data_IF_788834472574
#
_entry.id   IF_788834472574
#
_cell.length_a   1.000
_cell.length_b   1.000
_cell.length_c   1.000
_cell.angle_alpha   90.00
_cell.angle_beta   90.00
_cell.angle_gamma   90.00
#
_symmetry.space_group_name_H-M   'P 1'
#
loop_
_entity.id
_entity.type
_entity.pdbx_description
1 polymer ?
#
# COMPACT_ATOMS: atom_id res chain seq x y z
N UNK A 1 -2.81 4.54 -36.29
CA UNK A 1 -2.91 4.39 -34.76
C UNK A 1 -1.34 3.01 -34.80
N UNK A 2 -0.49 3.28 -34.18
CA UNK A 2 0.58 2.40 -33.84
C UNK A 2 -0.13 1.90 -32.69
N UNK A 3 -0.40 0.36 -32.71
CA UNK A 3 -0.60 -0.61 -31.39
C UNK A 3 0.09 -0.29 -30.69
N UNK A 4 -0.23 0.04 -28.75
CA UNK A 4 1.10 0.37 -27.93
C UNK A 4 1.43 -1.26 -28.00
N UNK A 5 3.03 -1.47 -28.41
CA UNK A 5 3.68 -2.31 -27.95
C UNK A 5 3.83 -2.80 -26.66
N UNK A 6 2.67 -3.83 -26.11
CA UNK A 6 2.48 -3.78 -24.59
C UNK A 6 3.85 -4.83 -24.37
N UNK A 7 4.84 -4.05 -23.71
CA UNK A 7 6.11 -5.16 -22.85
C UNK A 7 4.41 -5.69 -22.02
N UNK A 8 4.88 -6.94 -22.15
CA UNK A 8 4.11 -7.80 -20.93
C UNK A 8 4.60 -7.53 -19.33
N UNK A 9 5.49 -6.62 -18.92
CA UNK A 9 6.33 -6.30 -17.77
C UNK A 9 4.87 -5.11 -17.17
N UNK A 10 4.36 -5.57 -15.95
CA UNK A 10 3.23 -4.50 -15.34
C UNK A 10 4.42 -3.18 -15.16
N UNK A 11 3.12 -2.14 -15.21
CA UNK A 11 4.05 -0.47 -14.98
C UNK A 11 4.84 -0.56 -13.63
N UNK A 12 4.60 -0.94 -12.74
CA UNK A 12 4.68 -1.14 -11.01
C UNK A 12 6.58 -1.30 -11.55
N UNK A 13 6.72 -2.47 -12.22
CA UNK A 13 8.01 -3.12 -12.38
C UNK A 13 8.71 -2.42 -13.78
N UNK A 14 8.51 -2.07 -14.18
CA UNK A 14 8.54 -1.46 -15.46
C UNK A 14 9.43 0.13 -15.42
N UNK A 15 8.70 0.83 -14.26
CA UNK A 15 9.07 2.41 -14.19
C UNK A 15 9.70 1.90 -12.12
N UNK A 16 10.28 0.60 -11.93
CA UNK A 16 10.78 0.62 -10.55
C UNK A 16 12.21 1.31 -10.69
N UNK A 17 12.78 2.29 -9.96
CA UNK A 17 14.21 2.81 -9.15
C UNK A 17 15.15 1.66 -9.39
N UNK A 18 16.37 1.69 -9.51
CA UNK A 18 17.23 0.83 -9.83
C UNK A 18 18.33 1.47 -9.66
N UNK A 19 18.45 2.69 -8.70
CA UNK A 19 19.42 3.25 -8.03
C UNK A 19 18.88 3.69 -6.81
N UNK A 20 18.91 4.29 -6.02
CA UNK A 20 18.72 4.54 -4.42
C UNK A 20 18.29 6.02 -4.47
N UNK A 21 19.11 6.87 -5.34
CA UNK A 21 18.97 8.58 -6.45
C UNK A 21 17.51 8.71 -6.44
N UNK A 22 17.27 7.59 -7.21
CA UNK A 22 16.09 7.33 -8.35
C UNK A 22 14.72 7.35 -7.43
N UNK A 23 14.83 6.92 -6.05
CA UNK A 23 13.58 6.99 -4.95
C UNK A 23 12.94 8.24 -5.00
N UNK A 24 11.88 8.14 -4.96
CA UNK A 24 11.09 9.54 -4.84
C UNK A 24 11.02 9.86 -3.44
N UNK A 25 11.05 11.54 -3.04
CA UNK A 25 10.82 12.11 -1.65
C UNK A 25 11.78 11.58 -0.60
N UNK A 26 12.66 10.34 -0.17
CA UNK A 26 13.09 9.57 0.62
C UNK A 26 14.10 10.28 1.34
N UNK A 27 14.46 11.67 0.68
CA UNK A 27 15.39 12.58 1.00
C UNK A 27 16.70 12.00 1.75
N UNK A 28 15.85 11.88 3.04
CA UNK A 28 16.76 11.98 4.38
C UNK A 28 17.29 10.33 4.32
N UNK A 29 16.60 9.45 3.78
CA UNK A 29 16.70 8.16 4.32
C UNK A 29 17.85 7.95 2.75
N UNK A 30 17.94 8.33 1.79
CA UNK A 30 18.42 8.62 -0.10
C UNK A 30 19.63 9.16 0.72
N UNK A 31 20.03 10.29 1.48
CA UNK A 31 21.28 10.25 1.68
C UNK A 31 22.07 9.77 3.06
N UNK A 32 21.19 9.36 3.44
CA UNK A 32 22.02 8.70 4.53
C UNK A 32 22.59 7.00 4.09
N UNK A 33 22.13 6.40 2.96
CA UNK A 33 22.22 5.36 2.63
C UNK A 33 22.87 5.65 1.46
N UNK A 34 23.12 6.72 0.47
CA UNK A 34 24.19 6.62 -0.67
C UNK A 34 25.60 7.11 0.09
N UNK A 35 25.39 7.71 1.54
CA UNK A 35 27.02 8.11 2.57
C UNK A 35 27.48 6.33 3.07
N UNK A 36 26.29 5.31 3.09
CA UNK A 36 26.00 4.16 3.35
C UNK A 36 26.74 3.22 2.53
N UNK A 37 26.56 3.29 1.20
CA UNK A 37 27.05 2.68 0.11
C UNK A 37 28.24 2.87 -0.36
N UNK A 38 28.94 4.45 -0.03
CA UNK A 38 30.53 4.46 -0.71
C UNK A 38 31.18 4.40 0.59
N UNK A 39 30.60 4.04 2.10
CA UNK A 39 31.63 3.56 2.80
C UNK A 39 31.45 2.10 2.63
N UNK A 40 32.41 1.06 3.00
CA UNK A 40 32.07 -0.46 2.72
C UNK A 40 31.18 -1.63 3.92
N UNK A 41 30.68 -0.26 4.42
CA UNK A 41 30.60 -0.85 6.50
C UNK A 41 29.01 -0.04 6.21
N UNK A 42 27.84 -1.80 5.28
CA UNK A 42 26.88 -1.71 5.95
C UNK A 42 26.20 -1.75 6.78
N UNK A 43 25.40 -1.34 7.53
CA UNK A 43 24.67 -2.09 8.64
C UNK A 43 23.35 -2.84 8.64
N UNK A 44 23.27 -3.81 9.35
CA UNK A 44 21.64 -4.44 8.84
C UNK A 44 20.64 -3.20 9.05
N UNK A 45 19.46 -3.50 8.25
CA UNK A 45 18.78 -2.45 7.99
C UNK A 45 17.19 -2.80 7.80
N UNK A 46 16.21 -1.99 8.57
CA UNK A 46 14.72 -1.95 8.75
C UNK A 46 14.08 -0.99 8.14
N UNK A 47 13.49 -1.32 6.82
CA UNK A 47 12.74 -0.23 6.30
C UNK A 47 11.43 -0.51 6.43
N UNK A 48 10.72 0.34 7.19
CA UNK A 48 9.45 0.41 7.90
C UNK A 48 8.24 1.43 7.19
N UNK A 49 7.22 1.14 6.94
CA UNK A 49 6.10 2.77 6.79
C UNK A 49 5.16 2.22 5.58
N UNK A 50 4.14 3.05 5.72
CA UNK A 50 2.43 2.60 5.01
C UNK A 50 3.29 2.08 3.33
N UNK A 51 2.43 1.38 2.88
CA UNK A 51 2.59 0.25 1.45
C UNK A 51 2.63 1.28 0.40
N UNK A 52 3.34 1.03 -0.97
CA UNK A 52 3.74 2.03 -1.93
C UNK A 52 4.78 2.92 -1.51
N UNK A 53 5.54 3.20 -0.58
CA UNK A 53 6.41 4.34 -0.22
C UNK A 53 7.53 3.77 -1.19
N UNK A 54 8.09 2.41 -1.52
CA UNK A 54 9.30 2.15 -2.38
C UNK A 54 10.53 1.60 -1.18
N UNK A 55 9.89 0.75 -0.13
CA UNK A 55 10.49 0.22 1.18
C UNK A 55 11.26 -1.11 -0.20
N UNK A 56 10.93 -2.29 -0.32
CA UNK A 56 11.16 -3.10 -1.15
C UNK A 56 12.27 -2.39 -2.36
N UNK A 57 11.71 -1.39 -3.24
CA UNK A 57 12.41 -0.44 -4.06
C UNK A 57 13.70 -0.19 -3.94
N UNK A 58 13.84 0.44 -2.53
CA UNK A 58 15.21 0.43 -1.96
C UNK A 58 15.91 -0.40 -1.69
N UNK A 59 15.43 -1.10 -0.99
CA UNK A 59 16.55 -2.61 -0.94
C UNK A 59 16.95 -3.20 -1.93
N UNK A 60 16.22 -3.43 -3.22
CA UNK A 60 16.54 -4.09 -4.35
C UNK A 60 17.57 -2.62 -4.89
N UNK A 61 17.59 -1.63 -5.19
CA UNK A 61 18.15 -0.46 -5.73
C UNK A 61 19.49 -0.92 -5.28
N UNK A 62 19.87 -0.98 -3.40
CA UNK A 62 21.43 -0.90 -2.82
C UNK A 62 21.42 -2.11 -3.14
N UNK A 63 20.88 -3.24 -3.29
CA UNK A 63 21.84 -5.08 -3.46
C UNK A 63 22.26 -4.89 -5.21
N UNK A 64 21.54 -4.10 -6.26
CA UNK A 64 21.88 -4.07 -7.51
C UNK A 64 23.12 -2.72 -7.87
N UNK A 65 23.36 -1.64 -7.05
CA UNK A 65 24.35 -0.87 -6.60
C UNK A 65 25.53 -1.31 -6.17
N UNK A 66 25.55 -2.53 -4.97
CA UNK A 66 26.13 -3.16 -4.45
C UNK A 66 27.19 -4.37 -5.11
N UNK A 67 25.99 -4.92 -5.80
CA UNK A 67 26.47 -6.86 -6.91
C UNK A 67 26.66 -6.32 -8.40
N UNK A 68 25.88 -4.93 -8.83
CA UNK A 68 25.56 -5.21 -10.29
C UNK A 68 24.87 -6.53 -10.58
N UNK A 69 24.55 -6.70 -11.83
CA UNK A 69 23.68 -7.55 -12.82
C UNK A 69 24.30 -8.95 -12.85
N UNK A 70 25.36 -9.02 -12.48
CA UNK A 70 26.25 -10.51 -12.51
C UNK A 70 26.35 -11.07 -11.64
N UNK A 71 26.19 -10.23 -10.21
CA UNK A 71 26.70 -11.28 -9.25
C UNK A 71 25.72 -10.83 -8.26
N UNK A 72 24.37 -10.29 -8.28
CA UNK A 72 22.91 -10.02 -7.98
C UNK A 72 22.56 -11.32 -7.42
N UNK A 73 22.16 -12.33 -8.74
CA UNK A 73 21.84 -14.01 -8.59
C UNK A 73 21.88 -14.80 -7.72
N UNK A 74 23.39 -14.28 -7.35
CA UNK A 74 24.85 -15.29 -6.46
C UNK A 74 24.59 -15.01 -5.09
N UNK A 75 24.66 -13.27 -5.10
CA UNK A 75 24.57 -12.49 -3.58
C UNK A 75 23.32 -12.31 -2.86
N UNK A 76 22.62 -12.20 -3.48
CA UNK A 76 21.08 -11.70 -2.99
C UNK A 76 20.41 -12.64 -3.09
N UNK A 77 19.49 -12.51 -1.70
CA UNK A 77 18.67 -13.68 -0.88
C UNK A 77 17.40 -13.31 -0.86
N UNK A 78 16.32 -13.09 -2.02
CA UNK A 78 15.19 -12.62 -1.50
C UNK A 78 14.03 -13.40 -0.45
N UNK A 79 13.77 -13.17 0.52
CA UNK A 79 12.25 -14.47 1.10
C UNK A 79 11.14 -13.57 1.47
N UNK A 80 10.65 -13.99 0.97
CA UNK A 80 8.77 -13.40 0.96
C UNK A 80 8.11 -13.81 2.48
N UNK A 81 7.45 -13.47 2.85
CA UNK A 81 6.94 -14.23 4.25
C UNK A 81 5.30 -14.70 3.75
N UNK A 82 4.69 -14.85 2.61
CA UNK A 82 3.76 -15.61 2.20
C UNK A 82 4.33 -16.84 1.43
N UNK A 83 5.53 -16.84 0.82
CA UNK A 83 5.99 -18.16 0.09
C UNK A 83 6.72 -18.96 1.20
N UNK A 84 7.51 -18.44 1.87
CA UNK A 84 8.43 -19.17 2.67
C UNK A 84 8.07 -19.32 3.94
N UNK A 85 6.93 -19.94 4.35
CA UNK A 85 5.66 -20.25 5.56
C UNK A 85 6.64 -21.63 6.12
N UNK A 86 6.87 -20.97 7.72
CA UNK A 86 7.53 -22.04 8.82
C UNK A 86 8.83 -21.71 8.79
N UNK A 87 9.19 -21.51 10.17
CA UNK A 87 10.24 -21.14 10.37
C UNK A 87 11.85 -22.28 10.19
N UNK A 88 11.28 -22.86 10.07
CA UNK A 88 12.71 -23.64 9.74
C UNK A 88 12.87 -24.02 8.38
N UNK A 89 11.75 -23.87 7.64
CA UNK A 89 12.36 -23.34 5.93
C UNK A 89 13.36 -22.16 5.63
N UNK A 90 12.36 -21.34 6.55
CA UNK A 90 13.79 -20.01 6.33
C UNK A 90 14.80 -20.00 6.91
N UNK A 91 15.12 -21.02 7.98
CA UNK A 91 16.08 -20.85 8.59
C UNK A 91 16.82 -21.50 7.69
N UNK A 92 16.70 -22.92 6.95
CA UNK A 92 17.21 -23.57 6.69
C UNK A 92 18.01 -22.85 4.83
N UNK A 93 17.24 -22.55 4.23
CA UNK A 93 17.15 -21.54 3.16
C UNK A 93 17.96 -20.14 3.30
N UNK A 94 18.31 -20.19 4.36
CA UNK A 94 19.45 -18.71 5.30
C UNK A 94 20.53 -19.30 5.63
N UNK A 95 20.35 -20.90 6.18
CA UNK A 95 21.84 -20.83 6.67
C UNK A 95 22.38 -21.94 5.55
N UNK A 96 21.65 -22.43 4.04
CA UNK A 96 22.45 -22.84 3.28
C UNK A 96 22.76 -21.82 2.49
N UNK A 97 22.45 -20.70 1.88
CA UNK A 97 22.76 -19.66 1.31
C UNK A 97 24.23 -18.84 1.80
N UNK A 98 23.99 -19.13 3.25
CA UNK A 98 25.18 -18.42 4.48
C UNK A 98 26.08 -19.33 4.14
N UNK A 99 26.43 -20.72 3.78
CA UNK A 99 27.56 -21.84 3.56
C UNK A 99 27.90 -21.38 2.63
N UNK A 100 27.32 -21.03 1.07
CA UNK A 100 27.94 -21.28 -0.40
C UNK A 100 28.44 -19.77 -0.03
N UNK A 101 28.01 -18.70 0.18
CA UNK A 101 28.32 -17.23 0.57
C UNK A 101 29.73 -17.30 0.82
N UNK A 102 30.39 -18.18 2.33
CA UNK A 102 31.29 -18.34 3.14
C UNK A 102 32.37 -19.49 2.25
N UNK A 103 31.85 -20.01 1.66
CA UNK A 103 32.97 -21.20 0.90
C UNK A 103 33.28 -20.63 -0.45
N UNK A 104 32.91 -19.90 -0.89
CA UNK A 104 33.41 -19.30 -2.49
C UNK A 104 34.88 -18.32 -2.41
N UNK A 105 35.12 -18.26 -1.17
CA UNK A 105 35.61 -17.57 -0.43
C UNK A 105 37.33 -17.47 -0.89
N UNK A 106 37.49 -17.94 -1.71
CA UNK A 106 39.35 -18.55 -2.40
C UNK A 106 39.74 -17.87 -3.98
N UNK A 107 38.97 -16.87 -4.11
CA UNK A 107 38.88 -16.32 -5.21
C UNK A 107 39.28 -14.60 -5.37
N UNK A 108 40.45 -13.90 -5.34
CA UNK A 108 40.63 -12.42 -5.15
C UNK A 108 39.09 -11.36 -4.91
N UNK A 109 39.21 -10.50 -4.35
CA UNK A 109 38.92 -9.44 -4.62
C UNK A 109 37.82 -8.61 -4.12
N UNK A 110 36.64 -8.82 -3.67
CA UNK A 110 35.77 -8.16 -2.95
C UNK A 110 34.75 -8.52 -2.02
N UNK A 111 34.75 -8.10 -0.93
CA UNK A 111 34.23 -8.97 0.25
C UNK A 111 33.06 -8.57 0.51
N UNK A 112 31.62 -8.96 0.03
CA UNK A 112 30.28 -8.92 0.51
C UNK A 112 28.97 -10.19 -0.08
N UNK A 113 28.63 -11.04 1.01
CA UNK A 113 27.64 -12.00 0.45
C UNK A 113 26.52 -11.43 1.47
N UNK A 114 25.09 -11.67 0.87
CA UNK A 114 24.06 -11.15 1.83
C UNK A 114 23.45 -12.23 2.18
N UNK A 115 23.40 -12.37 3.80
CA UNK A 115 23.03 -13.28 3.95
C UNK A 115 21.89 -12.69 5.71
N UNK A 116 20.91 -13.07 6.17
CA UNK A 116 20.26 -13.03 7.10
C UNK A 116 20.57 -13.78 8.22
N UNK A 117 20.88 -13.71 9.52
CA UNK A 117 21.36 -14.46 10.73
C UNK A 117 21.20 -13.55 11.87
N UNK A 118 20.67 -13.94 13.34
CA UNK A 118 21.18 -14.00 14.66
C UNK A 118 22.46 -14.23 15.04
N UNK A 119 23.71 -13.65 14.68
CA UNK A 119 25.35 -13.54 15.05
C UNK A 119 25.68 -15.08 15.70
N UNK A 120 26.74 -15.47 15.51
CA UNK A 120 28.11 -14.73 15.34
C UNK A 120 29.13 -14.19 14.00
N UNK A 121 29.47 -13.40 13.82
CA UNK A 121 30.92 -12.73 13.65
C UNK A 121 31.42 -13.01 12.17
N UNK A 122 30.79 -12.34 11.32
CA UNK A 122 31.54 -11.78 9.98
C UNK A 122 30.44 -10.59 9.46
N UNK A 123 31.30 -9.71 9.46
CA UNK A 123 30.78 -8.65 8.56
C UNK A 123 30.37 -7.85 7.23
N UNK A 124 29.92 -9.10 6.85
CA UNK A 124 29.47 -8.54 5.23
C UNK A 124 28.50 -9.07 4.77
N UNK A 125 27.57 -8.78 5.86
CA UNK A 125 26.17 -8.84 5.19
C UNK A 125 25.03 -8.36 5.78
N UNK A 126 24.28 -7.70 4.67
CA UNK A 126 23.23 -7.27 5.00
C UNK A 126 21.98 -7.31 4.75
N UNK A 127 20.76 -6.97 5.38
CA UNK A 127 19.46 -7.68 5.69
C UNK A 127 18.21 -6.58 6.09
N UNK A 128 17.25 -6.84 4.82
CA UNK A 128 16.16 -5.52 5.19
C UNK A 128 14.75 -6.31 5.02
N UNK A 129 14.41 -6.26 6.43
CA UNK A 129 13.19 -6.42 6.93
C UNK A 129 12.06 -5.48 6.85
N UNK A 130 10.65 -5.88 6.06
CA UNK A 130 9.74 -5.02 6.56
C UNK A 130 8.50 -5.07 8.13
N UNK A 131 8.78 -6.24 8.29
CA UNK A 131 8.12 -6.54 9.62
C UNK A 131 8.86 -7.29 10.73
N UNK A 132 9.37 -6.68 11.99
CA UNK A 132 10.05 -7.49 12.83
C UNK A 132 9.86 -8.07 14.21
N UNK A 133 10.18 -9.11 15.06
CA UNK A 133 9.81 -9.19 16.48
C UNK A 133 10.60 -7.92 16.89
N UNK A 134 10.90 -7.28 18.05
CA UNK A 134 11.79 -6.13 18.94
C UNK A 134 13.40 -6.72 19.08
N UNK A 135 13.28 -8.02 19.52
CA UNK A 135 14.89 -8.37 19.34
C UNK A 135 15.56 -8.34 18.14
N UNK A 136 15.49 -8.35 16.98
CA UNK A 136 15.49 -8.43 15.91
C UNK A 136 15.70 -6.98 15.40
N UNK A 137 14.87 -6.00 15.42
CA UNK A 137 14.79 -4.91 15.48
C UNK A 137 15.88 -3.90 15.91
N UNK A 138 15.82 -4.25 17.42
CA UNK A 138 17.16 -3.86 17.74
C UNK A 138 18.55 -3.59 17.37
N UNK A 139 18.81 -4.43 17.00
CA UNK A 139 20.04 -4.53 15.89
C UNK A 139 20.53 -4.38 14.72
N UNK A 140 19.37 -3.14 13.81
CA UNK A 140 19.25 -3.30 12.73
C UNK A 140 19.15 -1.72 12.60
N UNK A 141 19.93 -0.45 11.80
CA UNK A 141 19.57 0.59 11.71
C UNK A 141 18.31 1.00 10.64
N UNK A 142 17.15 1.17 11.76
CA UNK A 142 15.61 1.75 11.07
C UNK A 142 15.66 2.88 10.26
N UNK A 143 14.87 2.47 9.13
CA UNK A 143 14.85 4.05 8.22
C UNK A 143 13.44 3.82 8.04
N UNK A 144 12.32 5.16 8.19
CA UNK A 144 11.10 4.95 8.48
C UNK A 144 10.90 5.89 6.69
N UNK A 145 9.77 5.03 5.66
CA UNK A 145 9.37 5.79 4.86
C UNK A 145 8.21 6.05 5.22
N UNK A 146 8.11 7.52 5.03
CA UNK A 146 6.90 8.17 4.97
C UNK A 146 5.52 8.04 4.17
N UNK A 147 4.63 8.54 3.53
CA UNK A 147 3.77 8.81 2.80
C UNK A 147 4.20 9.57 2.14
N UNK A 148 4.16 9.25 0.66
CA UNK A 148 4.28 10.26 -0.54
C UNK A 148 3.42 11.44 -0.57
N UNK A 149 3.77 12.72 -0.68
CA UNK A 149 2.85 14.03 -1.18
C UNK A 149 1.95 13.92 -2.54
N UNK A 150 0.81 14.57 -2.58
CA UNK A 150 0.45 14.65 -3.53
C UNK A 150 1.33 15.21 -4.79
N UNK A 151 2.10 16.40 -4.45
CA UNK A 151 2.99 16.52 -5.47
C UNK A 151 3.90 16.07 -6.19
N UNK A 152 4.20 15.08 -5.65
CA UNK A 152 5.39 13.97 -5.97
C UNK A 152 5.23 12.73 -6.33
N UNK A 153 3.91 12.52 -6.18
CA UNK A 153 2.86 11.52 -6.79
C UNK A 153 2.95 12.04 -8.34
N UNK A 154 2.03 13.37 -8.16
CA UNK A 154 1.57 14.24 -9.28
C UNK A 154 3.22 14.43 -10.72
N UNK A 155 4.02 14.29 -10.04
CA UNK A 155 5.37 14.36 -10.86
C UNK A 155 5.55 13.21 -11.48
N UNK A 156 5.69 12.07 -10.33
CA UNK A 156 6.18 10.62 -10.81
C UNK A 156 5.37 10.00 -11.74
N UNK A 157 3.40 10.59 -11.83
CA UNK A 157 2.60 10.12 -13.03
C UNK A 157 2.41 10.35 -13.85
N UNK A 158 3.04 11.98 -13.96
CA UNK A 158 3.12 13.16 -15.10
C UNK A 158 4.24 12.37 -16.32
N UNK A 159 5.15 11.62 -15.07
CA UNK A 159 6.92 11.26 -16.12
C UNK A 159 6.04 9.73 -16.85
N UNK A 160 5.20 9.14 -16.06
CA UNK A 160 5.17 8.02 -16.79
C UNK A 160 4.01 8.12 -17.68
N UNK A 161 2.14 9.28 -18.00
CA UNK A 161 2.05 9.40 -18.54
C UNK A 161 2.71 10.27 -20.41
N UNK A 162 3.66 10.59 -19.86
CA UNK A 162 4.27 10.60 -21.36
C UNK A 162 5.06 10.31 -21.81
N UNK A 163 5.67 9.16 -21.00
CA UNK A 163 6.59 7.86 -21.46
C UNK A 163 5.63 6.82 -22.25
N UNK A 164 4.17 7.04 -21.86
CA UNK A 164 3.30 6.10 -22.01
C UNK A 164 2.14 6.57 -23.26
N UNK A 165 2.95 7.83 -23.42
CA UNK A 165 1.98 8.51 -24.12
C UNK A 165 -0.16 8.98 -23.96
N UNK A 166 0.13 9.05 -22.48
CA UNK A 166 -1.52 9.22 -22.22
C UNK A 166 -1.76 10.99 -22.02
N UNK A 167 -2.84 10.82 -22.18
CA UNK A 167 -3.29 12.34 -21.76
C UNK A 167 -4.58 11.96 -20.70
N UNK A 168 -3.53 12.78 -19.68
CA UNK A 168 -4.57 12.24 -18.43
C UNK A 168 -4.90 14.34 -18.08
N UNK A 169 -6.41 14.09 -17.95
CA UNK A 169 -7.16 15.60 -17.08
C UNK A 169 -6.41 15.94 -15.90
N UNK A 170 -6.20 17.28 -15.79
CA UNK A 170 -5.57 17.70 -14.59
C UNK A 170 -6.44 17.91 -13.48
N UNK A 171 -8.22 17.29 -13.54
CA UNK A 171 -9.26 16.79 -12.39
C UNK A 171 -8.80 15.24 -12.14
N UNK A 172 -8.42 14.22 -13.52
CA UNK A 172 -8.07 13.11 -13.00
C UNK A 172 -6.57 12.43 -12.33
N UNK A 173 -5.65 13.18 -12.41
CA UNK A 173 -4.95 13.02 -11.68
C UNK A 173 -4.80 14.15 -10.17
N UNK A 174 -5.04 14.80 -9.80
CA UNK A 174 -5.93 15.16 -8.31
C UNK A 174 -6.85 13.92 -7.86
N UNK A 175 -8.26 13.06 -8.76
CA UNK A 175 -8.20 12.29 -8.14
C UNK A 175 -7.74 10.88 -8.18
N UNK A 176 -6.60 10.57 -8.83
CA UNK A 176 -5.87 9.52 -8.71
C UNK A 176 -4.97 9.71 -7.20
N UNK A 177 -4.55 10.98 -7.39
CA UNK A 177 -4.07 11.69 -6.04
C UNK A 177 -4.52 11.00 -4.91
N UNK A 178 -5.87 11.28 -4.77
CA UNK A 178 -6.76 11.22 -3.33
C UNK A 178 -7.43 9.52 -3.32
N UNK A 179 -7.50 8.76 -4.26
CA UNK A 179 -7.85 7.79 -4.47
C UNK A 179 -6.33 6.78 -3.38
N UNK A 180 -5.19 7.33 -4.06
CA UNK A 180 -3.78 7.01 -3.87
C UNK A 180 -3.81 6.40 -2.42
N UNK A 181 -4.08 7.63 -1.54
CA UNK A 181 -3.30 7.64 -0.13
C UNK A 181 -1.85 7.75 0.33
N UNK A 182 -0.87 8.18 -0.99
CA UNK A 182 0.15 8.36 -1.13
C UNK A 182 0.98 6.76 -0.96
N UNK A 183 0.27 6.12 -1.54
CA UNK A 183 0.55 4.54 -2.45
C UNK A 183 0.82 4.62 -3.71
N UNK A 184 2.04 5.06 -4.10
CA UNK A 184 2.48 5.30 -5.99
C UNK A 184 2.10 3.41 -6.32
N UNK A 185 2.54 2.48 -5.86
CA UNK A 185 2.31 1.69 -6.24
C UNK A 185 0.58 1.02 -6.68
N UNK A 186 -0.14 1.56 -6.26
CA UNK A 186 -1.67 1.28 -6.41
C UNK A 186 -1.99 2.87 -7.64
N UNK A 187 -1.27 3.80 -7.20
CA UNK A 187 -1.65 4.87 -8.29
C UNK A 187 -1.24 4.49 -9.72
N UNK A 188 0.13 3.66 -10.09
CA UNK A 188 0.31 3.05 -11.20
C UNK A 188 -0.35 1.98 -11.45
N UNK A 189 -1.06 1.10 -11.02
CA UNK A 189 -1.62 -0.03 -10.77
C UNK A 189 -3.00 0.55 -11.63
N UNK A 190 -4.07 1.73 -10.85
CA UNK A 190 -4.86 2.16 -11.63
C UNK A 190 -4.69 2.58 -12.66
N UNK A 191 -3.56 3.66 -13.15
CA UNK A 191 -3.68 3.87 -14.27
C UNK A 191 -2.95 2.92 -15.71
N UNK A 192 -2.22 2.25 -14.92
CA UNK A 192 -2.32 0.85 -16.11
C UNK A 192 -3.39 0.38 -16.25
N UNK A 193 -4.48 0.46 -15.25
CA UNK A 193 -5.76 -0.29 -15.43
C UNK A 193 -6.52 0.27 -16.27
N UNK A 194 -6.74 1.46 -16.23
CA UNK A 194 -7.26 2.70 -16.97
C UNK A 194 -7.04 2.57 -18.84
N UNK A 195 -5.77 3.21 -18.54
CA UNK A 195 -5.09 2.77 -19.85
C UNK A 195 -5.26 1.72 -20.98
N UNK A 196 -5.30 0.62 -20.04
CA UNK A 196 -5.87 -0.73 -20.70
C UNK A 196 -7.61 -1.17 -21.25
N UNK A 197 -7.95 -0.44 -20.37
CA UNK A 197 -9.78 -0.47 -20.24
C UNK A 197 -10.05 0.65 -21.72
N UNK A 198 -9.60 1.90 -21.48
CA UNK A 198 -9.94 3.32 -21.86
C UNK A 198 -8.89 3.69 -23.19
N UNK A 199 -8.06 3.34 -23.25
CA UNK A 199 -6.70 3.66 -24.05
C UNK A 199 -6.20 4.74 -23.65
N UNK A 200 -5.88 5.86 -24.75
CA UNK A 200 -4.92 7.28 -24.63
C UNK A 200 -5.22 8.31 -24.17
N UNK A 201 -7.09 8.38 -23.58
CA UNK A 201 -7.52 9.15 -23.05
C UNK A 201 -8.10 8.49 -21.68
N UNK A 202 -8.17 9.34 -20.55
CA UNK A 202 -8.13 8.58 -19.08
C UNK A 202 -8.80 10.04 -18.36
N UNK A 203 -10.23 9.88 -18.22
CA UNK A 203 -11.38 10.98 -16.96
C UNK A 203 -11.03 10.05 -16.01
N UNK A 204 -11.54 11.28 -14.83
CA UNK A 204 -11.62 11.20 -13.32
C UNK A 204 -12.89 9.57 -13.36
N UNK A 205 -14.00 10.04 -14.15
CA UNK A 205 -14.63 8.81 -13.93
C UNK A 205 -14.09 7.00 -14.31
N UNK A 206 -13.42 6.99 -15.30
CA UNK A 206 -12.62 5.98 -15.61
C UNK A 206 -11.48 5.14 -14.27
N UNK A 207 -10.80 6.30 -13.90
CA UNK A 207 -9.70 5.91 -12.40
C UNK A 207 -11.19 5.85 -11.69
N UNK A 208 -12.17 6.10 -11.13
CA UNK A 208 -12.83 5.74 -9.72
C UNK A 208 -13.54 4.37 -10.41
N UNK A 209 -14.15 4.30 -11.92
CA UNK A 209 -14.47 2.63 -11.93
C UNK A 209 -13.32 1.69 -11.29
N UNK A 210 -12.24 1.72 -12.08
CA UNK A 210 -10.85 1.10 -12.32
C UNK A 210 -10.26 0.67 -10.71
N UNK A 211 -10.34 1.75 -10.32
CA UNK A 211 -10.03 1.84 -8.50
C UNK A 211 -10.62 0.94 -7.67
N UNK A 212 -12.08 0.97 -7.81
CA UNK A 212 -13.43 0.00 -7.08
C UNK A 212 -13.65 0.91 -5.67
N UNK A 213 -13.50 2.42 -5.75
CA UNK A 213 -13.44 3.45 -5.19
C UNK A 213 -15.19 3.85 -5.27
N UNK A 214 -16.03 3.76 -4.24
CA UNK A 214 -17.14 3.65 -4.55
C UNK A 214 -17.83 5.22 -4.82
N UNK A 215 -18.81 5.65 -5.93
CA UNK A 215 -19.29 7.43 -5.92
C UNK A 215 -19.67 7.40 -5.11
N UNK A 216 -19.14 9.48 -4.89
CA UNK A 216 -19.52 9.94 -3.74
C UNK A 216 -21.12 10.34 -3.80
N UNK A 217 -21.91 10.10 -4.85
CA UNK A 217 -23.40 9.93 -5.18
C UNK A 217 -24.36 8.55 -4.34
N UNK A 218 -23.45 7.49 -4.45
CA UNK A 218 -23.79 6.30 -3.66
C UNK A 218 -23.59 6.57 -1.39
N UNK A 219 -22.43 6.74 -1.80
CA UNK A 219 -22.30 7.03 -0.10
C UNK A 219 -22.95 8.32 0.58
N UNK A 220 -22.98 8.84 -0.22
CA UNK A 220 -24.79 10.30 0.37
C UNK A 220 -25.43 9.89 0.42
N UNK A 221 -26.01 9.27 -0.95
CA UNK A 221 -27.61 8.29 -0.72
C UNK A 221 -27.87 7.85 0.35
N UNK A 222 -27.02 6.93 0.80
CA UNK A 222 -27.35 6.03 2.03
C UNK A 222 -26.80 7.04 3.43
N UNK A 223 -26.22 8.01 3.26
CA UNK A 223 -26.20 8.78 4.62
C UNK A 223 -27.42 9.77 4.61
N UNK A 224 -28.21 10.30 3.52
CA UNK A 224 -29.02 10.85 3.44
C UNK A 224 -30.50 10.13 4.02
N UNK A 225 -30.35 8.80 3.68
CA UNK A 225 -31.23 8.14 3.89
C UNK A 225 -31.47 7.71 5.74
N UNK A 226 -30.03 7.46 6.12
CA UNK A 226 -29.45 7.44 7.23
C UNK A 226 -29.87 8.87 8.34
N UNK A 227 -30.46 9.98 7.67
CA UNK A 227 -30.56 11.43 8.08
C UNK A 227 -31.95 11.36 8.28
N UNK A 228 -32.93 10.93 7.26
CA UNK A 228 -33.62 10.91 6.88
C UNK A 228 -35.24 10.22 7.80
N UNK A 229 -34.32 9.22 8.89
CA UNK A 229 -34.95 8.39 9.98
C UNK A 229 -35.81 7.17 9.45
N UNK A 230 -36.21 7.37 7.87
CA UNK A 230 -36.56 5.90 7.04
C UNK A 230 -36.03 4.87 6.94
N UNK A 231 -36.54 4.02 7.51
CA UNK A 231 -35.93 2.46 7.49
C UNK A 231 -36.30 2.00 5.91
N UNK A 232 -37.01 2.14 5.76
CA UNK A 232 -37.37 1.72 4.72
C UNK A 232 -36.31 2.49 3.18
N UNK A 233 -36.25 3.13 3.30
CA UNK A 233 -35.26 4.04 2.52
C UNK A 233 -33.98 3.38 2.64
N UNK A 234 -33.63 3.56 3.40
CA UNK A 234 -32.48 3.13 4.06
C UNK A 234 -31.76 1.43 3.88
N UNK A 235 -32.80 0.64 3.88
CA UNK A 235 -32.92 -0.57 3.38
C UNK A 235 -32.80 -0.86 1.93
N UNK A 236 -33.83 0.15 1.00
CA UNK A 236 -33.30 0.31 -0.06
C UNK A 236 -32.01 0.62 -0.55
N UNK A 237 -31.28 1.69 0.32
CA UNK A 237 -30.13 2.19 -0.36
C UNK A 237 -28.96 1.19 -0.15
N UNK A 238 -29.02 0.06 1.30
CA UNK A 238 -28.09 -1.18 1.46
C UNK A 238 -28.26 -2.15 0.13
N UNK A 239 -29.47 -2.08 -0.03
CA UNK A 239 -29.52 -3.03 -1.28
C UNK A 239 -29.38 -2.73 -2.49
N UNK A 240 -29.01 -1.40 -2.68
CA UNK A 240 -28.77 -0.86 -4.03
C UNK A 240 -27.04 -1.41 -3.94
N UNK A 241 -26.61 -0.80 -2.74
CA UNK A 241 -24.64 -1.04 -2.59
C UNK A 241 -24.32 -2.53 -2.72
N UNK A 242 -25.46 -3.60 -2.09
CA UNK A 242 -25.12 -4.93 -2.45
C UNK A 242 -25.26 -5.53 -3.67
N UNK A 243 -26.30 -5.04 -4.42
CA UNK A 243 -26.45 -5.03 -6.16
C UNK A 243 -25.84 -4.71 -6.74
N UNK A 244 -24.85 -3.78 -6.94
CA UNK A 244 -23.80 -3.28 -7.24
C UNK A 244 -22.50 -3.44 -7.41
N UNK A 245 -22.37 -4.71 -6.10
CA UNK A 245 -21.42 -5.24 -5.66
C UNK A 245 -20.45 -4.52 -5.20
N UNK A 246 -20.31 -3.24 -4.61
CA UNK A 246 -19.97 -2.58 -4.08
C UNK A 246 -19.33 -3.31 -2.61
N UNK A 247 -17.75 -3.10 -2.16
CA UNK A 247 -17.51 -3.94 -1.14
C UNK A 247 -17.60 -2.85 -0.32
N UNK A 248 -18.47 -3.43 0.76
CA UNK A 248 -18.91 -2.83 2.10
C UNK A 248 -17.56 -2.28 2.75
N UNK A 249 -16.37 -2.79 3.68
CA UNK A 249 -15.64 -2.25 4.06
C UNK A 249 -14.92 -1.07 3.49
N UNK A 250 -15.19 -0.93 1.64
CA UNK A 250 -14.67 0.55 1.28
C UNK A 250 -16.08 1.28 1.19
N UNK A 251 -17.36 1.49 1.56
CA UNK A 251 -18.50 1.83 1.81
C UNK A 251 -18.33 2.02 3.46
N UNK A 252 -17.89 1.63 4.22
CA UNK A 252 -17.93 2.02 5.57
C UNK A 252 -16.87 2.78 6.08
N UNK A 253 -15.53 2.59 5.22
CA UNK A 253 -14.34 3.31 4.92
C UNK A 253 -15.23 5.06 4.26
N UNK A 254 -15.30 5.49 3.46
CA UNK A 254 -15.95 6.55 3.13
C UNK A 254 -17.13 6.74 3.88
N UNK A 255 -17.92 6.19 4.54
CA UNK A 255 -19.56 6.50 5.04
C UNK A 255 -18.52 7.26 6.50
N UNK A 256 -17.48 7.36 7.10
CA UNK A 256 -16.82 7.12 8.53
C UNK A 256 -16.28 8.24 8.38
N UNK A 257 -15.58 8.73 7.03
CA UNK A 257 -15.36 10.29 6.55
C UNK A 257 -16.13 11.35 6.65
N UNK A 258 -17.62 11.18 6.08
CA UNK A 258 -18.52 11.85 6.29
C UNK A 258 -19.44 12.09 7.44
N UNK A 259 -19.11 10.92 7.99
CA UNK A 259 -19.39 11.13 9.49
C UNK A 259 -18.75 11.91 10.24
N UNK A 260 -17.35 11.97 10.24
CA UNK A 260 -16.35 12.88 10.93
C UNK A 260 -16.20 13.98 10.69
N UNK A 261 -16.04 14.00 8.90
CA UNK A 261 -16.10 15.50 9.00
C UNK A 261 -17.69 16.34 8.59
N UNK A 262 -18.78 15.84 8.94
CA UNK A 262 -19.43 16.48 9.31
C UNK A 262 -19.90 17.63 10.67
N UNK A 263 -20.35 18.74 9.96
CA UNK A 263 -20.58 19.75 11.27
C UNK A 263 -22.10 20.02 11.66
N UNK A 264 -23.15 19.27 11.28
CA UNK A 264 -24.23 18.91 11.88
C UNK A 264 -24.78 17.82 12.24
N UNK A 265 -23.48 17.09 12.98
CA UNK A 265 -23.75 16.04 13.74
C UNK A 265 -22.96 16.19 15.44
N UNK A 266 -23.28 16.11 16.52
CA UNK A 266 -22.21 16.40 17.50
C UNK A 266 -21.58 15.17 17.70
N UNK A 267 -20.64 16.06 18.99
CA UNK A 267 -19.46 14.58 19.32
C UNK A 267 -20.02 13.30 19.50
N UNK A 268 -20.87 13.10 20.48
CA UNK A 268 -22.11 12.13 21.46
C UNK A 268 -22.22 11.25 19.95
N UNK A 269 -23.05 11.64 18.86
CA UNK A 269 -23.70 10.98 18.27
C UNK A 269 -22.64 10.77 17.35
N UNK A 270 -21.51 11.52 16.98
CA UNK A 270 -20.18 11.02 15.92
C UNK A 270 -19.50 9.26 16.97
N UNK A 271 -19.23 9.42 18.31
CA UNK A 271 -18.64 8.53 19.29
C UNK A 271 -19.51 7.65 19.00
N UNK A 272 -20.60 7.27 18.58
CA UNK A 272 -21.75 6.33 19.22
C UNK A 272 -21.52 5.60 18.18
N UNK A 273 -22.07 6.49 16.42
CA UNK A 273 -21.49 6.22 15.27
C UNK A 273 -20.41 5.24 14.60
N UNK A 274 -18.96 5.95 15.26
CA UNK A 274 -18.01 5.45 15.03
C UNK A 274 -17.61 4.06 15.89
N UNK A 275 -18.11 4.25 17.29
CA UNK A 275 -17.77 2.78 17.77
C UNK A 275 -18.72 1.60 16.62
N UNK A 276 -19.38 1.91 16.33
CA UNK A 276 -20.30 0.89 15.21
C UNK A 276 -19.60 0.71 14.31
N UNK A 277 -19.32 1.62 13.35
CA UNK A 277 -17.94 1.09 12.57
C UNK A 277 -16.85 0.06 12.85
N UNK A 278 -16.56 0.61 14.27
CA UNK A 278 -15.56 -0.40 14.27
C UNK A 278 -15.60 -1.32 14.48
N UNK A 279 -16.52 -1.97 15.25
CA UNK A 279 -17.22 -3.46 15.59
C UNK A 279 -17.87 -4.18 14.00
N UNK A 280 -18.32 -3.18 13.02
CA UNK A 280 -18.56 -3.90 12.09
C UNK A 280 -17.32 -4.20 11.57
N UNK A 281 -16.91 -3.14 11.04
CA UNK A 281 -15.02 -3.55 10.28
C UNK A 281 -14.37 -4.29 11.30
N UNK A 282 -14.34 -4.70 12.23
CA UNK A 282 -13.99 -5.99 12.41
C UNK A 282 -14.73 -7.48 12.39
N UNK A 283 -16.43 -7.13 12.22
CA UNK A 283 -16.54 -7.99 11.75
C UNK A 283 -16.70 -8.88 10.40
N UNK A 284 -16.70 -8.05 9.73
CA UNK A 284 -16.21 -7.75 8.02
C UNK A 284 -15.31 -8.70 7.89
N UNK A 285 -13.64 -8.06 8.27
CA UNK A 285 -12.74 -8.73 8.97
C UNK A 285 -12.66 -10.61 9.26
N UNK A 286 -13.40 -10.86 9.98
CA UNK A 286 -13.74 -11.77 10.51
C UNK A 286 -15.07 -12.48 9.36
N UNK A 287 -15.21 -12.48 8.25
CA UNK A 287 -15.94 -12.80 7.37
C UNK A 287 -17.32 -13.35 7.73
N UNK A 288 -17.52 -12.02 8.05
CA UNK A 288 -19.20 -11.40 8.80
C UNK A 288 -20.57 -11.43 6.81
N UNK A 289 -21.53 -11.73 6.90
CA UNK A 289 -22.71 -11.40 5.64
C UNK A 289 -22.52 -10.07 5.53
N UNK A 290 -22.30 -9.26 4.81
CA UNK A 290 -21.93 -7.70 4.44
C UNK A 290 -23.28 -7.17 4.45
N UNK A 291 -24.16 -7.49 3.90
CA UNK A 291 -25.51 -6.99 4.04
C UNK A 291 -26.39 -6.78 5.49
N UNK A 292 -26.16 -7.63 5.95
CA UNK A 292 -26.39 -7.47 7.58
C UNK A 292 -25.22 -6.56 8.30
N UNK A 293 -24.10 -6.61 8.01
CA UNK A 293 -23.38 -5.57 8.93
C UNK A 293 -23.79 -4.25 8.35
N UNK A 294 -23.79 -4.20 7.08
CA UNK A 294 -24.18 -2.77 6.40
C UNK A 294 -25.25 -2.21 7.08
N UNK A 295 -26.54 -3.04 6.60
CA UNK A 295 -27.87 -2.58 7.94
C UNK A 295 -27.63 -2.27 9.00
N UNK A 296 -27.19 -3.33 9.75
CA UNK A 296 -27.29 -2.87 10.78
C UNK A 296 -26.34 -1.49 11.46
N UNK A 297 -25.35 -1.00 10.58
CA UNK A 297 -24.76 0.09 10.72
C UNK A 297 -25.42 1.16 10.20
N UNK A 298 -26.05 1.18 9.29
CA UNK A 298 -27.24 2.29 9.08
C UNK A 298 -28.47 2.29 9.64
N UNK A 299 -28.68 1.06 10.55
CA UNK A 299 -30.04 1.16 11.42
C UNK A 299 -29.02 1.93 12.78
N UNK A 300 -27.85 1.68 13.19
CA UNK A 300 -27.46 2.33 14.29
C UNK A 300 -27.14 3.55 14.03
N UNK A 301 -26.66 3.86 13.03
CA UNK A 301 -26.51 5.20 12.57
C UNK A 301 -27.72 6.29 12.41
N UNK A 302 -28.62 5.88 12.03
CA UNK A 302 -30.16 6.52 11.49
C UNK A 302 -30.77 6.89 13.40
N UNK A 303 -30.23 5.60 14.55
CA UNK A 303 -30.99 5.68 15.75
C UNK A 303 -29.96 7.38 16.55
N UNK A 304 -29.02 6.84 16.46
CA UNK A 304 -27.59 7.87 16.46
C UNK A 304 -27.97 9.42 16.38
N UNK A 305 -28.33 9.48 14.91
CA UNK A 305 -28.89 10.87 14.49
C UNK A 305 -30.62 11.39 14.95
N UNK A 306 -31.12 10.00 15.57
CA UNK A 306 -32.87 10.40 15.83
C UNK A 306 -32.28 10.91 17.58
N UNK A 307 -31.25 10.69 17.99
CA UNK A 307 -31.63 10.39 19.72
C UNK A 307 -32.20 9.63 20.08
N UNK A 308 -32.39 8.18 19.70
CA UNK A 308 -33.14 7.05 20.07
C UNK A 308 -32.44 7.03 21.21
N UNK A 309 -32.92 6.68 22.26
CA UNK A 309 -32.30 5.64 23.41
C UNK A 309 -31.82 4.16 22.41
N UNK A 310 -30.57 3.95 23.61
CA UNK A 310 -30.13 2.63 23.40
C UNK A 310 -30.95 1.81 24.26
N UNK A 311 -31.28 0.61 23.69
CA UNK A 311 -31.64 -0.76 24.25
C UNK A 311 -30.50 -1.03 24.55
N UNK A 312 -30.06 -1.23 26.09
CA UNK A 312 -28.86 -2.23 26.76
C UNK A 312 -29.50 -3.17 26.48
N UNK A 313 -28.85 -4.59 25.78
CA UNK A 313 -28.79 -5.87 26.10
C UNK A 313 -27.35 -6.18 25.64
#
# INVERSE_FOLDING_TARGET
MAPLLQSSQPWVEKYRPKRVKDVAHQDEVVRVLTNTLETTNCPHMLFYGPPGTGKTTTALAIAHQLFGPELYKSRVLELNASDDRGINVVRTKIKDFAAVAVSSSHHQGMRCGVQWKLTPRSRDFFSFVTTLAEPLASRCAKFRFKPLSEEIMSSRISHICQEEGLNLDPEALSTLSSISQGDLRRAITYLQGAARLYGSSISSKDLISVSGVIPEEVVQALFEACKSGNFDLANKEVNNVIAEGYPVSQMLSQLFEIVVGADDISDEQKARICKKFAVTDKCLVDGADEYLQLLDVASNTMRALCNMAEEYS
#
